data_IF_885370573326
#
_entry.id   IF_885370573326
#
_cell.length_a   1.000
_cell.length_b   1.000
_cell.length_c   1.000
_cell.angle_alpha   90.00
_cell.angle_beta   90.00
_cell.angle_gamma   90.00
#
_symmetry.space_group_name_H-M   'P 1'
#
loop_
_entity.id
_entity.type
_entity.pdbx_description
1 polymer ?
#
# COMPACT_ATOMS: atom_id res chain seq x y z
N UNK A 1 -21.94 -34.66 20.61
CA UNK A 1 -20.95 -33.87 21.76
C UNK A 1 -19.52 -33.33 20.35
N UNK A 2 -19.96 -34.63 19.17
CA UNK A 2 -18.53 -34.20 18.05
C UNK A 2 -18.68 -32.99 17.05
N UNK A 3 -19.72 -32.18 17.04
CA UNK A 3 -20.14 -31.37 16.32
C UNK A 3 -19.91 -29.91 16.46
N UNK A 4 -19.68 -29.59 18.45
CA UNK A 4 -19.44 -28.57 18.77
C UNK A 4 -17.59 -27.77 18.88
N UNK A 5 -16.88 -29.19 18.93
CA UNK A 5 -15.52 -28.99 19.26
C UNK A 5 -15.06 -28.37 17.66
N UNK A 6 -15.62 -29.23 16.62
CA UNK A 6 -15.10 -28.87 15.28
C UNK A 6 -14.99 -27.63 14.82
N UNK A 7 -16.14 -26.85 15.63
CA UNK A 7 -16.78 -25.24 15.57
C UNK A 7 -15.77 -24.78 15.86
N UNK A 8 -15.29 -25.27 17.29
CA UNK A 8 -14.65 -24.35 18.24
C UNK A 8 -13.41 -24.31 17.37
N UNK A 9 -13.03 -25.09 16.84
CA UNK A 9 -11.61 -25.52 16.46
C UNK A 9 -11.18 -24.64 15.04
N UNK A 10 -12.26 -24.64 14.40
CA UNK A 10 -12.06 -24.16 12.77
C UNK A 10 -12.37 -22.83 12.94
N UNK A 11 -13.17 -22.18 14.00
CA UNK A 11 -12.99 -20.55 14.54
C UNK A 11 -11.68 -19.87 15.10
N UNK A 12 -11.51 -20.89 15.95
CA UNK A 12 -10.14 -20.71 16.59
C UNK A 12 -8.84 -20.70 15.59
N UNK A 13 -9.04 -21.47 14.35
CA UNK A 13 -7.83 -21.30 13.52
C UNK A 13 -8.31 -20.57 12.63
N UNK A 14 -9.28 -20.16 12.36
CA UNK A 14 -9.36 -18.62 11.41
C UNK A 14 -9.00 -17.47 12.20
N UNK A 15 -9.31 -17.26 13.05
CA UNK A 15 -8.65 -16.13 14.06
C UNK A 15 -7.08 -16.18 14.44
N UNK A 16 -6.90 -17.38 14.37
CA UNK A 16 -4.96 -17.34 14.07
C UNK A 16 -4.52 -16.98 12.70
N UNK A 17 -5.37 -17.58 11.86
CA UNK A 17 -4.72 -17.52 10.79
C UNK A 17 -4.62 -15.18 10.30
N UNK A 18 -6.24 -15.15 10.58
CA UNK A 18 -6.11 -13.69 11.05
C UNK A 18 -5.21 -12.65 11.86
N UNK A 19 -5.09 -13.17 12.78
CA UNK A 19 -3.55 -12.53 13.92
C UNK A 19 -2.58 -12.83 13.13
N UNK A 20 -2.17 -13.79 12.29
CA UNK A 20 -0.85 -14.53 11.45
C UNK A 20 -0.80 -13.57 10.76
N UNK A 21 -1.89 -13.02 9.66
CA UNK A 21 -1.73 -11.75 8.76
C UNK A 21 -1.68 -10.84 9.30
N UNK A 22 -2.33 -10.01 10.15
CA UNK A 22 -2.24 -8.77 10.76
C UNK A 22 -0.49 -9.01 11.07
N UNK A 23 -0.06 -9.63 11.85
CA UNK A 23 0.79 -9.70 12.86
C UNK A 23 2.29 -9.53 11.42
N UNK A 24 2.15 -10.50 10.50
CA UNK A 24 2.77 -10.36 9.62
C UNK A 24 2.75 -8.91 8.17
N UNK A 25 2.06 -8.43 8.14
CA UNK A 25 1.63 -6.99 7.72
C UNK A 25 2.36 -6.19 8.83
N UNK A 26 2.46 -6.11 10.03
CA UNK A 26 2.94 -5.36 11.11
C UNK A 26 4.52 -5.14 11.02
N UNK A 27 4.99 -6.63 10.93
CA UNK A 27 6.66 -6.83 10.67
C UNK A 27 6.82 -6.84 9.38
N UNK A 28 6.37 -6.04 8.07
CA UNK A 28 6.55 -5.76 6.77
C UNK A 28 7.27 -4.49 6.72
N UNK A 29 8.20 -3.95 6.40
CA UNK A 29 8.53 -2.87 5.76
C UNK A 29 7.30 -2.27 4.96
N UNK A 30 6.32 -1.62 5.53
CA UNK A 30 5.50 -0.95 4.87
C UNK A 30 6.58 0.41 4.77
N UNK A 31 5.96 0.70 3.33
CA UNK A 31 6.33 1.99 2.75
C UNK A 31 5.44 2.66 3.10
N UNK A 32 5.94 4.21 3.99
CA UNK A 32 5.26 5.19 4.52
C UNK A 32 4.85 6.02 3.17
N UNK A 33 3.88 7.16 3.51
CA UNK A 33 4.09 8.10 2.05
C UNK A 33 3.03 9.20 3.13
N UNK A 34 2.97 10.77 2.65
CA UNK A 34 1.92 11.50 3.00
C UNK A 34 1.40 12.29 1.64
N UNK A 35 0.22 12.84 2.07
CA UNK A 35 -0.71 13.62 0.51
C UNK A 35 -1.41 14.14 1.56
N UNK A 36 -1.34 15.82 1.05
CA UNK A 36 -2.44 16.92 1.24
C UNK A 36 -3.90 16.54 0.02
N UNK A 37 -3.64 15.62 -1.15
CA UNK A 37 -4.83 15.31 -1.53
C UNK A 37 -5.37 14.04 -1.58
N UNK A 38 -6.31 13.44 -1.69
CA UNK A 38 -7.17 11.89 -1.97
C UNK A 38 -5.89 11.78 -3.08
N UNK A 39 -4.97 10.95 -2.97
CA UNK A 39 -4.43 10.00 -4.33
C UNK A 39 -5.64 9.58 -4.94
N UNK A 40 -5.22 9.74 -6.41
CA UNK A 40 -5.66 9.18 -7.82
C UNK A 40 -5.95 7.40 -7.09
N UNK A 41 -7.25 6.60 -7.46
CA UNK A 41 -7.65 5.46 -7.83
C UNK A 41 -7.93 4.93 -6.19
N UNK A 42 -8.04 6.13 -5.52
CA UNK A 42 -8.45 5.82 -4.03
C UNK A 42 -9.99 5.92 -3.35
N UNK A 43 -10.94 5.55 -3.46
CA UNK A 43 -12.20 5.93 -2.86
C UNK A 43 -11.96 5.80 -1.03
N UNK A 44 -12.69 6.86 -0.56
CA UNK A 44 -12.73 6.89 1.05
C UNK A 44 -13.90 5.92 1.01
N UNK A 45 -14.10 4.70 2.09
CA UNK A 45 -14.79 3.71 2.63
C UNK A 45 -15.75 4.25 4.01
N UNK A 46 -14.44 5.15 4.89
CA UNK A 46 -14.98 5.53 6.19
C UNK A 46 -14.28 6.56 6.38
N UNK A 47 -14.80 7.59 7.29
CA UNK A 47 -14.25 9.25 7.74
C UNK A 47 -14.52 9.82 6.82
N UNK A 48 -12.95 10.99 6.73
CA UNK A 48 -13.11 12.02 6.18
C UNK A 48 -11.89 12.27 5.55
N UNK A 49 -11.19 12.68 4.57
CA UNK A 49 -9.79 13.24 4.09
C UNK A 49 -9.59 14.42 4.75
N UNK A 50 -8.75 15.13 4.64
CA UNK A 50 -8.13 16.03 5.70
C UNK A 50 -8.31 17.49 5.71
N UNK A 51 -9.20 17.82 6.49
CA UNK A 51 -9.99 19.27 6.69
C UNK A 51 -8.87 20.08 8.32
N UNK A 52 -9.77 21.18 8.29
CA UNK A 52 -9.24 22.16 9.42
C UNK A 52 -9.24 21.38 10.79
N UNK A 53 -10.21 20.50 10.79
CA UNK A 53 -10.23 19.72 12.25
C UNK A 53 -9.84 18.48 12.16
N UNK A 54 -9.07 18.16 11.48
CA UNK A 54 -7.46 17.35 11.48
C UNK A 54 -7.31 16.54 12.45
N UNK A 55 -6.64 16.40 12.93
CA UNK A 55 -6.07 15.83 14.60
C UNK A 55 -4.60 15.89 13.67
N UNK A 56 -3.42 16.58 14.08
CA UNK A 56 -1.88 16.62 13.34
C UNK A 56 -1.23 15.23 13.19
N UNK A 57 -1.80 14.56 13.63
CA UNK A 57 -1.00 12.67 13.86
C UNK A 57 -2.18 11.89 12.80
N UNK A 58 -3.02 12.44 12.07
CA UNK A 58 -3.78 11.71 11.35
C UNK A 58 -3.07 10.81 9.94
N UNK A 59 -3.85 9.67 9.89
CA UNK A 59 -3.39 8.94 9.13
C UNK A 59 -4.51 8.15 8.14
N UNK A 60 -4.38 7.91 7.31
CA UNK A 60 -5.57 6.72 6.42
C UNK A 60 -4.87 5.17 6.05
N UNK A 61 -6.04 4.59 6.21
CA UNK A 61 -5.56 3.36 5.97
C UNK A 61 -6.43 2.57 5.03
N UNK A 62 -5.98 1.69 4.16
CA UNK A 62 -5.99 1.08 3.31
C UNK A 62 -6.90 0.01 4.01
N UNK A 63 -8.40 -0.31 3.35
CA UNK A 63 -9.53 -1.16 4.56
C UNK A 63 -9.24 -2.78 4.08
N UNK A 64 -8.67 -3.60 3.27
CA UNK A 64 -7.83 -5.13 3.66
C UNK A 64 -7.11 -5.07 4.95
N UNK A 65 -6.22 -3.57 4.49
CA UNK A 65 -5.33 -3.32 6.12
C UNK A 65 -5.81 -3.75 6.98
N UNK A 66 -6.72 -2.94 6.78
CA UNK A 66 -7.84 -2.45 8.60
C UNK A 66 -8.73 -3.28 8.63
N UNK A 67 -9.01 -4.47 7.83
CA UNK A 67 -9.69 -5.46 8.18
C UNK A 67 -8.43 -6.51 9.19
N UNK A 68 -7.87 -6.82 8.31
CA UNK A 68 -6.56 -7.93 8.90
C UNK A 68 -6.16 -7.40 9.91
N UNK A 69 -5.64 -6.26 10.48
CA UNK A 69 -5.57 -5.80 11.89
C UNK A 69 -6.04 -5.94 12.97
N UNK A 70 -7.46 -5.52 13.08
CA UNK A 70 -8.68 -5.46 13.34
C UNK A 70 -8.93 -3.88 13.73
N UNK A 71 -8.60 -3.25 13.11
CA UNK A 71 -8.71 -1.70 13.78
C UNK A 71 -9.33 -0.48 13.07
N UNK A 72 -9.88 0.19 13.30
CA UNK A 72 -11.05 0.96 12.60
C UNK A 72 -10.66 2.22 13.20
N UNK A 73 -11.73 3.71 12.76
CA UNK A 73 -11.62 4.78 12.83
C UNK A 73 -11.36 5.27 14.31
N UNK A 74 -10.23 6.23 15.00
CA UNK A 74 -10.34 6.65 15.99
C UNK A 74 -9.26 5.87 16.56
N UNK A 75 -8.90 4.33 16.09
CA UNK A 75 -7.72 3.86 16.51
C UNK A 75 -6.43 3.99 16.32
N UNK A 76 -5.35 3.81 17.35
CA UNK A 76 -3.88 4.77 17.61
C UNK A 76 -3.28 3.61 16.88
N UNK A 77 -2.24 3.70 16.09
CA UNK A 77 -1.36 3.07 15.59
C UNK A 77 0.00 3.46 15.87
N UNK A 78 0.95 2.77 16.17
CA UNK A 78 2.56 2.97 16.49
C UNK A 78 3.18 2.39 15.60
N UNK A 79 4.44 3.09 15.18
CA UNK A 79 5.34 2.87 14.17
C UNK A 79 6.67 2.82 14.79
N UNK A 80 7.59 2.52 14.11
CA UNK A 80 8.98 2.77 14.80
C UNK A 80 9.46 3.22 13.54
N UNK A 81 10.30 4.32 12.76
CA UNK A 81 10.57 4.67 11.72
C UNK A 81 12.20 4.95 12.38
N UNK A 82 13.25 4.41 11.55
CA UNK A 82 14.85 4.68 11.78
C UNK A 82 14.76 4.75 13.18
N UNK A 83 14.17 3.98 14.58
CA UNK A 83 14.43 3.90 15.46
C UNK A 83 13.63 5.38 16.37
N UNK A 84 12.91 6.61 15.72
CA UNK A 84 12.13 6.85 16.49
C UNK A 84 10.51 6.55 16.27
N UNK A 85 10.06 6.07 17.21
CA UNK A 85 8.31 6.11 17.63
C UNK A 85 7.63 7.49 17.36
N UNK A 86 6.76 6.98 16.39
CA UNK A 86 5.55 7.90 15.70
C UNK A 86 4.44 7.20 16.28
N UNK A 87 3.52 8.08 16.49
CA UNK A 87 1.57 7.64 16.53
C UNK A 87 0.93 8.14 15.67
N UNK A 88 0.06 7.75 15.26
CA UNK A 88 -0.91 8.25 14.52
C UNK A 88 -2.29 7.99 14.48
N UNK A 89 -3.58 8.33 14.20
CA UNK A 89 -4.93 8.31 14.61
C UNK A 89 -5.44 7.93 13.21
N UNK A 90 -6.29 7.03 13.18
CA UNK A 90 -6.77 6.90 11.95
C UNK A 90 -7.95 7.23 11.92
N UNK A 91 -8.14 8.26 11.13
CA UNK A 91 -8.79 9.26 10.60
C UNK A 91 -9.67 9.25 9.42
N UNK A 92 -9.65 8.50 8.79
CA UNK A 92 -10.01 7.34 7.13
C UNK A 92 -9.74 6.25 7.01
N UNK A 93 -10.94 5.43 6.41
CA UNK A 93 -10.41 4.59 5.71
C UNK A 93 -10.42 4.35 4.33
N UNK A 94 -9.99 3.70 3.12
CA UNK A 94 -9.64 3.68 1.65
C UNK A 94 -9.77 2.78 1.13
N UNK A 95 -10.70 2.07 -0.02
CA UNK A 95 -10.48 1.58 -0.72
C UNK A 95 -9.24 1.80 -2.00
N UNK A 96 -8.47 1.14 -2.24
CA UNK A 96 -7.00 1.05 -3.24
C UNK A 96 -7.23 0.38 -4.48
N UNK A 97 -7.14 1.13 -5.19
CA UNK A 97 -7.31 -0.12 -6.87
C UNK A 97 -5.38 0.18 -6.90
N UNK A 98 -5.33 -1.52 -6.99
CA UNK A 98 -3.91 -2.36 -7.11
C UNK A 98 -3.58 -2.36 -8.61
N UNK A 99 -4.01 -2.73 -9.51
CA UNK A 99 -4.08 -3.03 -10.86
C UNK A 99 -3.56 -1.85 -11.84
N UNK A 100 -3.16 -0.61 -11.45
CA UNK A 100 -2.65 0.29 -12.09
C UNK A 100 -1.84 0.29 -11.73
N UNK A 101 -0.39 0.99 -12.49
CA UNK A 101 1.15 1.30 -12.53
C UNK A 101 0.99 3.05 -11.63
N UNK A 102 0.01 3.32 -10.96
CA UNK A 102 -0.17 4.58 -10.28
C UNK A 102 0.52 3.99 -8.56
N UNK A 103 1.96 4.74 -8.06
CA UNK A 103 2.38 4.64 -6.65
C UNK A 103 0.92 4.19 -5.36
N UNK A 104 0.85 3.27 -5.43
CA UNK A 104 -0.26 2.95 -4.09
C UNK A 104 0.60 2.99 -2.85
N UNK A 105 -0.24 3.16 -1.94
CA UNK A 105 0.05 2.84 -0.77
C UNK A 105 -0.55 2.03 0.58
N UNK A 106 -0.52 1.30 1.44
CA UNK A 106 -0.93 0.83 2.13
C UNK A 106 -1.59 1.93 3.77
N UNK A 107 -0.71 2.95 3.95
CA UNK A 107 -0.93 3.89 5.22
C UNK A 107 -0.36 5.91 3.60
N UNK A 108 -1.12 6.56 3.96
CA UNK A 108 -1.14 7.05 3.86
C UNK A 108 -1.98 8.58 5.14
N UNK A 109 -0.30 9.21 5.50
CA UNK A 109 -0.54 10.56 6.63
C UNK A 109 -1.05 11.77 5.97
N UNK A 110 -1.36 12.56 6.80
CA UNK A 110 -1.49 13.79 6.60
C UNK A 110 -0.54 14.58 6.29
N UNK A 111 -0.24 15.45 5.54
CA UNK A 111 1.16 16.69 5.76
C UNK A 111 1.66 16.95 6.96
N UNK A 112 2.91 17.49 7.48
CA UNK A 112 3.50 17.45 8.68
C UNK A 112 3.67 16.17 9.10
N UNK A 113 3.08 14.94 8.77
CA UNK A 113 3.14 13.98 10.43
C UNK A 113 4.65 12.98 9.85
N UNK A 114 5.05 13.01 8.79
CA UNK A 114 6.38 12.74 8.60
C UNK A 114 7.32 13.67 8.58
N UNK A 115 7.33 14.94 8.45
CA UNK A 115 8.27 15.77 8.84
C UNK A 115 9.57 15.68 9.51
N UNK A 116 10.62 15.73 8.86
CA UNK A 116 11.81 15.36 9.93
C UNK A 116 12.56 14.07 9.71
N UNK A 117 11.72 13.23 8.52
CA UNK A 117 12.03 11.93 8.66
C UNK A 117 13.05 11.74 7.52
N UNK A 118 13.91 10.95 7.00
CA UNK A 118 14.40 10.61 5.85
C UNK A 118 12.97 9.92 4.71
N UNK A 119 13.25 10.45 3.47
CA UNK A 119 12.66 10.29 2.42
C UNK A 119 12.88 10.57 0.80
N UNK A 120 12.67 8.85 0.16
CA UNK A 120 12.79 9.02 -0.96
C UNK A 120 11.78 9.05 -2.00
N UNK A 121 12.00 9.50 -2.83
CA UNK A 121 10.61 10.69 -4.30
C UNK A 121 10.53 9.57 -4.58
N UNK A 122 9.52 8.61 -5.06
CA UNK A 122 8.82 7.83 -5.96
C UNK A 122 8.11 8.47 -6.87
N UNK A 123 7.99 8.01 -8.36
CA UNK A 123 7.01 8.97 -9.72
C UNK A 123 7.16 7.79 -10.46
N UNK A 124 5.66 7.82 -11.20
CA UNK A 124 5.48 7.04 -11.87
C UNK A 124 5.66 7.88 -13.43
N UNK A 125 6.02 7.43 -14.51
CA UNK A 125 5.63 8.29 -15.81
C UNK A 125 5.48 7.12 -17.13
N UNK A 126 4.89 7.45 -17.87
CA UNK A 126 4.85 6.56 -19.54
C UNK A 126 5.82 7.52 -20.37
N UNK A 127 6.27 7.01 -21.09
CA UNK A 127 7.38 7.29 -21.94
C UNK A 127 7.28 6.04 -22.93
N UNK A 128 6.64 7.20 -24.31
CA UNK A 128 7.00 6.44 -25.58
C UNK A 128 8.51 5.80 -26.02
N UNK A 129 8.58 4.59 -26.60
CA UNK A 129 9.86 3.46 -26.78
C UNK A 129 10.42 4.78 -27.63
N UNK A 130 10.01 5.82 -28.90
CA UNK A 130 10.23 6.61 -29.30
C UNK A 130 11.71 7.68 -28.63
N UNK A 131 11.30 7.85 -27.11
CA UNK A 131 12.02 8.86 -26.37
C UNK A 131 13.25 7.82 -25.21
N UNK A 132 13.06 6.22 -25.62
CA UNK A 132 13.59 6.10 -24.17
C UNK A 132 15.40 6.60 -24.31
N UNK A 133 15.75 6.76 -25.45
CA UNK A 133 17.24 6.97 -25.01
C UNK A 133 17.50 8.46 -24.66
N UNK A 134 16.27 9.45 -23.99
CA UNK A 134 16.73 10.08 -22.99
C UNK A 134 16.61 9.72 -21.99
N UNK A 135 15.96 8.78 -21.20
CA UNK A 135 16.42 8.23 -20.24
C UNK A 135 18.29 7.52 -19.52
N UNK A 136 19.04 7.52 -20.58
CA UNK A 136 20.13 7.40 -20.38
C UNK A 136 21.07 9.07 -20.09
N UNK A 137 20.00 10.18 -20.75
CA UNK A 137 20.55 11.38 -19.77
C UNK A 137 20.41 11.68 -18.38
N UNK A 138 19.27 11.19 -18.40
CA UNK A 138 18.62 11.42 -16.95
C UNK A 138 19.36 10.80 -15.78
N UNK A 139 19.83 9.59 -15.75
CA UNK A 139 20.48 8.79 -14.93
C UNK A 139 21.85 9.19 -15.50
N UNK A 140 22.54 9.85 -16.39
CA UNK A 140 23.79 10.62 -16.02
C UNK A 140 24.13 11.66 -15.32
N UNK A 141 22.65 11.98 -15.81
CA UNK A 141 22.88 13.69 -14.77
C UNK A 141 21.97 13.23 -13.22
N UNK A 142 21.49 12.47 -13.06
CA UNK A 142 21.03 11.92 -11.80
C UNK A 142 21.74 10.99 -11.02
N UNK A 143 22.88 10.21 -10.90
CA UNK A 143 23.26 9.33 -10.74
C UNK A 143 22.91 8.58 -9.07
N UNK A 144 22.08 9.29 -8.71
CA UNK A 144 21.27 9.06 -6.83
C UNK A 144 19.73 8.56 -7.83
N UNK A 145 19.32 8.88 -8.29
CA UNK A 145 18.02 8.06 -9.26
C UNK A 145 18.15 6.75 -9.34
N UNK A 146 17.20 5.90 -8.99
CA UNK A 146 17.35 4.63 -9.55
C UNK A 146 15.88 4.86 -10.64
N UNK A 147 16.19 4.03 -11.45
CA UNK A 147 15.01 3.90 -12.54
C UNK A 147 14.96 2.22 -12.99
N UNK A 148 13.30 1.94 -12.96
CA UNK A 148 12.49 0.65 -13.18
C UNK A 148 11.81 0.99 -14.15
N UNK A 149 12.45 -0.07 -15.35
CA UNK A 149 11.50 -0.04 -16.50
C UNK A 149 10.66 -1.09 -16.24
N UNK A 150 9.25 -1.13 -15.77
CA UNK A 150 8.00 -2.19 -15.49
C UNK A 150 7.54 -2.94 -17.01
N UNK A 151 7.83 -2.11 -17.94
CA UNK A 151 6.99 -2.49 -19.26
C UNK A 151 7.73 -4.42 -19.68
N UNK A 152 9.02 -4.72 -19.90
CA UNK A 152 9.03 -5.73 -20.47
C UNK A 152 8.61 -7.32 -18.64
N UNK A 153 8.43 -6.52 -17.63
CA UNK A 153 7.55 -7.50 -17.18
C UNK A 153 6.66 -7.59 -17.58
N UNK A 154 5.52 -6.63 -17.62
CA UNK A 154 4.47 -6.83 -18.24
C UNK A 154 4.24 -7.47 -19.55
N UNK A 155 5.09 -7.36 -20.43
CA UNK A 155 4.77 -8.43 -21.53
C UNK A 155 5.11 -9.39 -21.32
N UNK A 156 6.21 -10.24 -20.52
CA UNK A 156 6.40 -11.35 -20.09
C UNK A 156 5.25 -12.39 -19.44
N UNK A 157 4.03 -10.73 -18.22
CA UNK A 157 2.91 -12.00 -17.54
C UNK A 157 2.02 -12.19 -18.85
N UNK A 158 1.33 -10.77 -20.00
CA UNK A 158 0.81 -10.97 -20.93
C UNK A 158 1.21 -12.01 -21.81
N UNK A 159 2.73 -12.55 -22.49
CA UNK A 159 2.93 -13.37 -22.95
C UNK A 159 2.51 -14.71 -22.39
N UNK A 160 2.72 -15.06 -21.10
CA UNK A 160 2.41 -16.25 -19.80
C UNK A 160 0.98 -16.36 -19.60
N UNK A 161 -0.37 -15.34 -20.02
CA UNK A 161 -1.76 -14.99 -19.38
C UNK A 161 -2.15 -15.82 -21.28
N UNK A 162 -1.70 -14.95 -22.31
CA UNK A 162 -2.07 -16.05 -23.54
C UNK A 162 -2.04 -17.22 -23.74
N UNK A 163 -0.70 -17.35 -23.54
CA UNK A 163 -0.76 -19.18 -23.40
C UNK A 163 -0.89 -20.14 -22.35
N UNK A 164 -1.75 -19.54 -21.54
CA UNK A 164 -2.43 -20.57 -20.79
C UNK A 164 -3.56 -20.39 -20.95
N UNK A 165 -4.42 -19.20 -21.91
CA UNK A 165 -5.30 -19.14 -22.78
C UNK A 165 -5.43 -19.97 -23.55
N UNK A 166 -4.93 -20.40 -24.25
CA UNK A 166 -4.37 -20.75 -25.48
C UNK A 166 -4.62 -22.51 -25.35
N UNK A 167 -3.89 -23.07 -23.82
CA UNK A 167 -4.20 -24.37 -23.32
C UNK A 167 -5.42 -24.66 -23.03
N UNK A 168 -6.22 -23.95 -22.55
CA UNK A 168 -7.76 -24.07 -21.93
C UNK A 168 -8.99 -24.18 -23.13
N UNK A 169 -8.20 -23.67 -24.32
CA UNK A 169 -9.29 -24.03 -25.42
C UNK A 169 -9.10 -25.28 -26.37
N UNK A 170 -8.12 -26.08 -25.57
CA UNK A 170 -8.09 -27.53 -26.36
C UNK A 170 -8.64 -28.25 -25.17
#
# INVERSE_FOLDING_TARGET
PVRQEVSKEAEADGQRSEQDRGTRAINRDLSLTWSATLPPDNQLTAGQWWNDSTPDNAVSIESELAESLGVGLGDELGFVIEGQALSATITSIRQVEWDNFTPNFYMVFAPGVLDGLPATLLTSFHLPTSERASLRGLTRQFPAMTLLEVEPVLEQIRGILKQVTLAVEY
#
